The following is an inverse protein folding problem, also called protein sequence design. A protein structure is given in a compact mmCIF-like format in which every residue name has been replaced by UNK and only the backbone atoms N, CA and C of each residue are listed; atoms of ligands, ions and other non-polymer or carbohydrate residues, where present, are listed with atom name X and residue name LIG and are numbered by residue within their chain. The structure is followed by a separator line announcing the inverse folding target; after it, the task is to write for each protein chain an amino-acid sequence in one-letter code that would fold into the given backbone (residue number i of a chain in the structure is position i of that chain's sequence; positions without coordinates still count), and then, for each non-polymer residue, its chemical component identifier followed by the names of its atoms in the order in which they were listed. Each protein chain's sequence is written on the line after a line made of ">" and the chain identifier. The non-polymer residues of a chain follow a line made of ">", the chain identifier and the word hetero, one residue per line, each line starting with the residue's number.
data_IF_196086821987
#
_entry.id   IF_196086821987
#
_cell.length_a   1.000
_cell.length_b   1.000
_cell.length_c   1.000
_cell.angle_alpha   90.00
_cell.angle_beta   90.00
_cell.angle_gamma   90.00
#
_symmetry.space_group_name_H-M   'P 1'
#
loop_
_entity.id
_entity.type
_entity.pdbx_description
1 polymer ?
#
# COMPACT_ATOMS: atom_id res chain seq x y z
N UNK A 1 -4.90 -10.78 4.87
CA UNK A 1 -5.65 -11.78 5.80
C UNK A 1 -6.93 -10.32 5.74
N UNK A 2 -8.36 -10.48 6.20
CA UNK A 2 -9.21 -9.56 6.51
C UNK A 2 -9.74 -10.08 8.08
N UNK A 3 -9.47 -9.42 8.88
CA UNK A 3 -10.16 -10.05 10.26
C UNK A 3 -10.60 -8.26 11.03
N UNK A 4 -11.09 -7.76 10.10
CA UNK A 4 -11.99 -6.64 10.53
C UNK A 4 -12.10 -5.91 9.52
N UNK A 5 -13.41 -4.46 9.75
CA UNK A 5 -13.90 -4.15 8.63
C UNK A 5 -12.86 -3.43 8.21
N UNK A 6 -13.57 -3.00 6.93
CA UNK A 6 -12.33 -2.94 5.57
C UNK A 6 -13.57 -1.81 4.63
N UNK A 7 -13.48 -0.95 4.95
CA UNK A 7 -14.66 0.12 4.27
C UNK A 7 -13.98 1.14 3.06
N UNK A 8 -14.85 1.86 1.77
CA UNK A 8 -14.28 3.07 1.08
C UNK A 8 -13.21 2.55 0.62
N UNK A 9 -12.17 2.83 0.31
CA UNK A 9 -10.75 3.12 -0.06
C UNK A 9 -10.32 1.84 0.35
N UNK A 10 -10.29 1.69 1.26
CA UNK A 10 -10.23 0.16 1.82
C UNK A 10 -10.40 -0.74 1.42
N UNK A 11 -11.39 -1.27 0.85
CA UNK A 11 -11.66 -2.25 0.61
C UNK A 11 -11.52 -2.64 -0.72
N UNK A 12 -10.78 -1.28 -1.66
CA UNK A 12 -9.84 -2.27 -2.63
C UNK A 12 -8.61 -2.36 -2.43
N UNK A 13 -7.80 -2.48 -1.39
CA UNK A 13 -6.96 -3.21 -1.29
C UNK A 13 -7.16 -4.95 -1.12
N UNK A 14 -7.56 -5.70 -0.21
CA UNK A 14 -7.97 -7.05 -0.65
C UNK A 14 -8.71 -6.99 -1.44
N UNK A 15 -9.67 -6.60 -2.52
CA UNK A 15 -10.17 -6.80 -3.56
C UNK A 15 -8.92 -6.99 -4.49
N UNK A 16 -7.93 -6.02 -4.66
CA UNK A 16 -6.62 -5.97 -5.46
C UNK A 16 -5.91 -6.73 -5.31
N UNK A 17 -5.35 -7.61 -4.37
CA UNK A 17 -4.70 -8.52 -3.95
C UNK A 17 -4.68 -10.71 -5.34
N UNK A 18 -3.84 -10.40 -4.72
CA UNK A 18 -3.55 -11.97 -5.50
C UNK A 18 -4.34 -12.86 -5.12
N UNK A 19 -4.45 -13.28 -4.00
CA UNK A 19 -5.05 -14.16 -3.36
C UNK A 19 -5.52 -13.59 -1.20
N UNK A 20 -6.82 -13.53 -1.50
CA UNK A 20 -7.34 -12.79 0.25
C UNK A 20 -7.72 -14.19 0.98
N UNK A 21 -7.78 -14.13 2.12
CA UNK A 21 -8.35 -14.67 3.23
C UNK A 21 -8.89 -13.57 4.62
N UNK A 22 -10.61 -14.14 4.30
CA UNK A 22 -11.21 -13.53 4.95
C UNK A 22 -11.63 -14.48 6.58
N UNK A 23 -12.02 -13.46 7.68
CA UNK A 23 -12.25 -14.38 9.17
C UNK A 23 -13.55 -14.46 9.05
N UNK A 24 -14.07 -15.17 9.57
CA UNK A 24 -15.11 -15.77 9.87
C UNK A 24 -15.83 -14.42 11.25
N UNK A 25 -16.91 -14.12 10.86
CA UNK A 25 -17.64 -12.67 11.92
C UNK A 25 -17.13 -11.33 11.92
N UNK A 26 -15.42 -11.17 11.82
CA UNK A 26 -14.69 -10.66 12.09
C UNK A 26 -14.36 -9.84 11.17
N UNK A 27 -13.74 -10.62 9.85
CA UNK A 27 -13.70 -9.58 8.28
C UNK A 27 -14.89 -9.31 7.70
N UNK A 28 -14.67 -8.11 7.35
CA UNK A 28 -15.65 -7.04 6.16
C UNK A 28 -15.00 -6.86 5.16
N UNK A 29 -15.66 -6.72 4.29
CA UNK A 29 -15.96 -5.60 2.66
C UNK A 29 -16.16 -4.89 2.16
N UNK A 30 -16.68 -3.91 2.41
CA UNK A 30 -17.89 -3.33 1.53
C UNK A 30 -17.18 -1.79 1.29
N UNK A 31 -17.48 -1.18 0.06
CA UNK A 31 -17.23 0.15 -0.11
C UNK A 31 -18.67 1.12 0.45
N UNK A 32 -19.42 0.65 0.99
CA UNK A 32 -20.36 1.63 1.65
C UNK A 32 -20.87 0.54 3.09
N UNK A 33 -20.89 0.81 3.74
CA UNK A 33 -21.24 0.13 5.12
C UNK A 33 -22.55 0.01 5.41
N UNK A 34 -23.24 -0.96 6.44
CA UNK A 34 -25.29 -0.77 6.73
C UNK A 34 -25.21 0.61 6.68
N UNK A 35 -25.18 1.78 7.34
CA UNK A 35 -25.35 3.00 7.75
C UNK A 35 -25.93 3.44 6.51
N UNK A 36 -24.84 3.62 5.75
CA UNK A 36 -24.33 4.61 4.10
C UNK A 36 -25.54 3.68 3.29
N UNK A 37 -25.46 2.45 3.58
CA UNK A 37 -26.75 1.95 2.89
C UNK A 37 -27.96 2.12 2.72
N UNK A 38 -28.51 2.36 4.33
CA UNK A 38 -29.98 2.82 4.83
C UNK A 38 -29.58 4.35 5.00
N UNK A 39 -28.81 5.14 4.93
CA UNK A 39 -29.14 6.14 4.04
C UNK A 39 -29.46 6.47 2.73
N UNK A 40 -28.83 6.35 1.93
CA UNK A 40 -28.61 6.40 0.44
C UNK A 40 -29.98 5.26 0.18
N UNK A 41 -30.24 4.21 0.61
CA UNK A 41 -31.54 3.25 0.08
C UNK A 41 -32.71 3.55 0.54
N UNK A 42 -32.77 3.71 2.37
CA UNK A 42 -33.43 2.85 3.09
C UNK A 42 -33.77 1.80 3.32
N UNK A 43 -32.82 0.91 3.01
CA UNK A 43 -32.31 -0.47 3.21
C UNK A 43 -32.15 -1.03 4.58
N UNK A 44 -32.03 -1.71 4.96
CA UNK A 44 -31.46 -2.21 6.94
C UNK A 44 -31.00 -3.77 6.25
N UNK A 45 -29.59 -3.38 6.30
CA UNK A 45 -28.95 -4.81 5.64
C UNK A 45 -27.72 -5.07 7.04
N UNK A 46 -27.67 -6.36 7.78
CA UNK A 46 -26.34 -6.50 8.57
C UNK A 46 -24.80 -6.47 8.00
N UNK A 47 -24.22 -6.20 8.84
CA UNK A 47 -22.91 -5.89 8.08
C UNK A 47 -22.31 -7.39 7.45
N UNK A 48 -22.12 -8.66 8.24
CA UNK A 48 -21.58 -9.69 7.51
C UNK A 48 -22.71 -10.26 6.20
N UNK A 49 -24.23 -9.90 5.91
CA UNK A 49 -24.41 -10.35 4.83
C UNK A 49 -24.20 -9.58 3.79
N UNK A 50 -24.05 -7.76 4.21
CA UNK A 50 -23.51 -6.91 3.06
C UNK A 50 -22.02 -7.43 2.49
N UNK A 51 -20.92 -7.53 3.40
CA UNK A 51 -19.90 -8.04 2.92
C UNK A 51 -18.87 -8.55 4.17
N UNK A 52 -19.27 -9.70 4.45
CA UNK A 52 -18.66 -10.43 5.74
C UNK A 52 -18.08 -11.76 5.12
N UNK A 53 -18.03 -13.04 5.54
CA UNK A 53 -16.72 -13.54 5.24
C UNK A 53 -17.71 -14.74 4.05
N UNK A 54 -18.83 -15.38 4.64
CA UNK A 54 -19.64 -16.11 3.62
C UNK A 54 -20.38 -15.51 2.78
N UNK A 55 -20.43 -14.07 2.48
CA UNK A 55 -20.93 -13.17 1.42
C UNK A 55 -20.07 -13.35 0.63
N UNK A 56 -18.85 -12.61 0.87
CA UNK A 56 -17.47 -12.67 -0.28
C UNK A 56 -16.52 -13.86 -0.52
N UNK A 57 -16.39 -15.40 0.42
CA UNK A 57 -16.27 -16.01 -0.42
C UNK A 57 -17.14 -17.27 -0.97
N UNK A 58 -18.26 -17.19 -1.10
CA UNK A 58 -19.53 -17.91 -1.68
C UNK A 58 -20.24 -17.37 -2.25
N UNK A 59 -20.61 -16.10 -2.20
CA UNK A 59 -21.41 -15.39 -3.45
C UNK A 59 -20.70 -14.30 -4.62
N UNK A 60 -20.10 -13.57 -3.88
CA UNK A 60 -19.11 -12.09 -4.91
C UNK A 60 -18.08 -12.80 -5.22
N UNK A 61 -17.02 -13.58 -4.63
CA UNK A 61 -16.23 -14.47 -4.94
C UNK A 61 -14.94 -12.92 -4.53
N UNK A 62 -14.52 -12.08 -3.96
CA UNK A 62 -14.28 -10.90 -3.35
C UNK A 62 -13.37 -11.36 -2.52
N UNK A 63 -13.00 -12.20 -2.10
CA UNK A 63 -12.46 -13.28 -1.17
C UNK A 63 -12.29 -14.25 -1.73
N UNK A 64 -11.40 -15.13 -1.45
CA UNK A 64 -10.67 -16.37 -2.07
C UNK A 64 -11.16 -17.55 -0.77
N UNK A 65 -10.82 -17.49 0.09
CA UNK A 65 -10.51 -18.12 1.29
C UNK A 65 -11.12 -17.73 2.47
N UNK A 66 -12.27 -18.42 3.25
CA UNK A 66 -12.20 -18.32 4.30
C UNK A 66 -11.84 -19.00 5.41
N UNK A 67 -11.73 -18.12 6.53
CA UNK A 67 -10.85 -18.67 7.72
C UNK A 67 -12.26 -18.52 8.82
N UNK A 68 -12.17 -19.34 9.67
CA UNK A 68 -12.89 -19.94 10.75
C UNK A 68 -12.15 -18.60 11.77
N UNK A 69 -11.14 -18.75 12.22
CA UNK A 69 -10.58 -17.62 13.31
C UNK A 69 -9.48 -17.08 12.71
N UNK A 70 -8.28 -16.24 13.23
CA UNK A 70 -7.40 -15.54 12.92
C UNK A 70 -6.05 -16.62 12.93
N UNK A 71 -5.89 -17.85 13.81
CA UNK A 71 -4.98 -19.30 13.26
C UNK A 71 -5.43 -19.83 12.06
N UNK A 72 -6.47 -19.95 12.28
CA UNK A 72 -6.75 -20.51 10.76
C UNK A 72 -6.49 -19.90 9.58
N UNK A 73 -6.47 -18.46 9.78
CA UNK A 73 -5.74 -17.65 8.51
C UNK A 73 -4.82 -17.26 8.51
N UNK A 74 -3.95 -17.65 9.47
CA UNK A 74 -2.38 -17.28 9.14
C UNK A 74 -1.86 -19.48 8.72
N UNK A 75 -2.94 -19.93 9.75
CA UNK A 75 -2.41 -21.26 8.49
C UNK A 75 -2.27 -21.51 7.18
N UNK A 76 -4.03 -20.78 6.31
CA UNK A 76 -3.93 -20.33 4.94
C UNK A 76 -2.88 -19.34 4.48
N UNK A 77 -2.91 -18.69 4.88
CA UNK A 77 -1.62 -17.49 4.81
C UNK A 77 -0.38 -18.20 4.26
N UNK A 78 0.00 -19.30 5.59
CA UNK A 78 1.46 -20.19 5.53
C UNK A 78 1.46 -20.83 4.35
N UNK A 79 0.65 -21.47 4.12
CA UNK A 79 0.41 -22.69 2.86
C UNK A 79 0.21 -22.02 1.46
N UNK A 80 -0.78 -20.52 1.32
CA UNK A 80 -0.07 -19.98 0.41
C UNK A 80 1.30 -19.38 0.14
N UNK A 81 1.80 -18.90 0.88
CA UNK A 81 3.51 -18.53 1.00
C UNK A 81 4.42 -19.21 0.40
N UNK A 82 4.25 -20.83 1.36
CA UNK A 82 5.03 -21.65 0.79
C UNK A 82 4.86 -22.55 -0.66
N UNK A 83 3.37 -22.00 -1.14
CA UNK A 83 3.51 -22.74 -2.56
C UNK A 83 4.63 -21.26 -3.40
N UNK A 84 4.49 -20.19 -3.26
CA UNK A 84 5.56 -18.83 -3.97
C UNK A 84 7.07 -19.76 -3.88
N UNK A 85 7.60 -19.99 -5.26
CA UNK A 85 8.86 -20.05 -5.18
C UNK A 85 9.25 -18.62 -4.72
N UNK A 86 10.01 -18.29 -3.95
CA UNK A 86 10.64 -16.82 -3.89
C UNK A 86 12.19 -17.23 -4.60
N UNK A 87 12.12 -16.28 -5.75
CA UNK A 87 13.72 -16.15 -6.71
C UNK A 87 14.84 -15.79 -5.72
N UNK A 88 15.55 -16.96 -5.56
CA UNK A 88 16.70 -16.73 -5.38
C UNK A 88 17.15 -15.13 -5.22
N UNK A 89 17.35 -14.37 -4.23
CA UNK A 89 17.86 -12.99 -4.51
C UNK A 89 18.86 -12.60 -5.04
N UNK A 90 19.17 -12.36 -6.37
CA UNK A 90 20.48 -11.97 -7.52
C UNK A 90 21.09 -11.28 -6.16
N UNK A 91 23.07 -11.30 -6.20
CA UNK A 91 23.56 -10.42 -5.54
C UNK A 91 23.16 -9.52 -6.03
N UNK A 92 23.67 -8.17 -5.36
CA UNK A 92 23.05 -6.32 -5.71
C UNK A 92 23.97 -6.62 -6.80
N UNK A 93 23.89 -5.69 -7.56
CA UNK A 93 24.17 -5.82 -9.16
C UNK A 93 25.07 -3.73 -8.93
N UNK A 94 25.47 -3.30 -7.41
CA UNK A 94 26.18 -2.31 -7.37
C UNK A 94 26.65 -2.46 -5.97
N UNK A 95 27.38 -1.83 -5.57
CA UNK A 95 27.76 -1.65 -4.30
C UNK A 95 26.90 -0.96 -3.92
N UNK A 96 26.94 -1.26 -2.24
CA UNK A 96 25.89 -0.66 -1.21
C UNK A 96 26.30 0.51 -0.97
N UNK A 97 25.91 1.55 -0.66
CA UNK A 97 26.53 3.61 -0.05
C UNK A 97 25.89 3.30 0.81
N UNK A 98 26.19 3.37 2.46
CA UNK A 98 25.32 3.87 3.04
C UNK A 98 24.66 5.49 3.04
N UNK A 99 24.08 5.46 3.52
CA UNK A 99 23.07 6.98 3.58
C UNK A 99 24.10 7.68 4.39
N UNK A 100 24.04 9.38 3.43
CA UNK A 100 24.83 10.33 4.32
C UNK A 100 24.25 10.65 5.57
N UNK A 101 23.13 10.32 5.40
CA UNK A 101 22.48 11.01 7.02
C UNK A 101 22.53 9.72 7.98
N UNK A 102 22.42 9.77 9.75
CA UNK A 102 21.72 8.54 9.99
C UNK A 102 20.66 8.25 9.84
N UNK A 103 20.34 6.51 9.31
CA UNK A 103 18.95 6.30 9.43
C UNK A 103 18.18 6.18 11.17
N UNK A 104 19.16 6.52 12.23
CA UNK A 104 18.90 6.56 13.59
C UNK A 104 18.14 7.88 13.83
N UNK A 105 18.20 8.86 12.92
CA UNK A 105 17.51 10.04 13.35
C UNK A 105 15.67 10.38 12.66
N UNK A 106 15.27 9.38 11.84
CA UNK A 106 14.41 8.96 11.29
C UNK A 106 13.17 9.19 12.16
N UNK A 107 13.05 8.64 13.29
CA UNK A 107 11.74 8.70 15.05
C UNK A 107 11.34 10.18 14.92
N UNK A 108 13.22 10.98 14.43
CA UNK A 108 12.91 12.87 14.92
C UNK A 108 12.24 13.66 13.59
N UNK A 109 11.94 12.78 12.75
CA UNK A 109 10.65 13.45 11.45
C UNK A 109 9.29 12.92 11.65
N UNK A 110 8.95 12.18 12.82
CA UNK A 110 7.52 11.91 12.78
C UNK A 110 6.69 12.67 12.74
N UNK A 111 6.10 13.71 12.68
CA UNK A 111 5.71 15.12 13.67
C UNK A 111 4.84 14.96 14.54
N UNK A 112 4.73 15.20 15.82
CA UNK A 112 4.10 15.25 17.01
C UNK A 112 2.69 15.73 16.70
N UNK A 113 2.48 16.33 15.62
CA UNK A 113 0.68 17.00 15.20
C UNK A 113 0.64 16.07 13.98
N UNK A 114 -0.45 15.07 13.61
CA UNK A 114 -0.78 14.31 12.58
C UNK A 114 -1.37 15.15 11.44
N UNK A 115 -1.50 16.31 11.72
CA UNK A 115 -2.03 17.23 10.37
C UNK A 115 -1.10 17.84 9.79
N UNK A 116 0.45 17.46 10.20
CA UNK A 116 1.44 18.48 9.80
C UNK A 116 1.99 16.98 8.60
N UNK A 117 2.84 17.45 7.90
CA UNK A 117 3.36 16.57 6.53
C UNK A 117 4.42 16.26 7.37
N UNK A 118 5.05 14.99 6.68
CA UNK A 118 6.24 14.95 6.90
C UNK A 118 7.54 14.64 6.10
N UNK A 119 8.58 15.30 6.28
CA UNK A 119 9.30 15.96 5.15
C UNK A 119 9.93 14.74 4.47
N UNK A 120 8.83 13.90 3.31
CA UNK A 120 9.59 12.93 3.04
C UNK A 120 10.74 13.02 2.09
N UNK A 121 11.00 14.01 1.41
CA UNK A 121 12.41 14.11 1.13
C UNK A 121 13.62 13.81 2.13
N UNK A 122 13.28 14.04 3.44
CA UNK A 122 14.61 13.92 4.22
C UNK A 122 14.75 12.20 4.87
N UNK A 123 13.60 11.97 4.78
CA UNK A 123 13.21 10.49 4.92
C UNK A 123 13.74 9.55 3.80
N UNK A 124 13.85 9.89 2.66
CA UNK A 124 14.19 9.28 1.66
C UNK A 124 15.92 9.34 1.77
N UNK A 125 16.24 10.75 2.06
CA UNK A 125 17.72 11.04 1.95
C UNK A 125 18.59 9.97 3.50
N UNK A 126 17.87 9.44 3.79
CA UNK A 126 18.24 8.37 5.45
C UNK A 126 17.72 6.86 4.60
N UNK A 127 16.88 6.82 3.63
CA UNK A 127 16.77 5.16 3.06
C UNK A 127 17.68 4.76 2.12
N UNK A 128 18.21 6.01 0.93
CA UNK A 128 18.39 5.56 -0.32
C UNK A 128 19.74 5.49 -0.05
N UNK A 129 20.56 5.13 -0.94
CA UNK A 129 22.19 4.70 -1.09
C UNK A 129 22.71 5.78 -1.56
N UNK A 130 23.81 6.31 -0.32
CA UNK A 130 24.12 7.30 -1.21
C UNK A 130 23.62 8.96 -0.58
N UNK A 131 22.16 8.53 -0.32
CA UNK A 131 21.04 9.94 -0.80
C UNK A 131 20.82 10.07 -1.54
N UNK A 132 20.92 9.55 -2.63
CA UNK A 132 20.75 9.92 -4.41
C UNK A 132 19.54 9.07 -4.58
N UNK A 133 18.75 10.33 -4.80
CA UNK A 133 17.63 9.83 -5.91
C UNK A 133 17.42 10.70 -7.50
N UNK A 134 17.27 10.41 -8.57
CA UNK A 134 17.22 10.78 -9.46
C UNK A 134 15.76 10.92 -9.92
N UNK A 135 15.17 11.83 -9.86
CA UNK A 135 13.87 12.38 -9.73
C UNK A 135 13.01 12.19 -10.84
N UNK A 136 12.18 11.72 -11.09
CA UNK A 136 11.17 11.95 -12.47
C UNK A 136 10.03 12.79 -12.36
N UNK A 137 9.83 13.86 -13.45
CA UNK A 137 8.76 14.56 -13.24
C UNK A 137 9.06 15.67 -11.94
N UNK A 138 9.68 16.21 -11.43
CA UNK A 138 10.10 17.16 -10.64
C UNK A 138 8.97 17.63 -10.35
N UNK A 139 8.95 18.89 -11.38
CA UNK A 139 7.76 20.33 -11.41
C UNK A 139 6.67 19.74 -11.75
N UNK A 140 5.96 18.37 -12.00
CA UNK A 140 4.90 18.02 -12.49
C UNK A 140 4.38 17.10 -11.49
N UNK A 141 2.97 17.57 -10.54
CA UNK A 141 2.61 16.82 -9.54
C UNK A 141 3.74 16.46 -8.13
N UNK A 142 4.07 17.88 -8.11
CA UNK A 142 5.25 18.12 -6.78
C UNK A 142 4.76 17.07 -5.67
N UNK A 143 3.17 17.15 -5.07
CA UNK A 143 3.27 16.53 -4.21
C UNK A 143 3.19 14.94 -4.17
N UNK A 144 3.88 14.95 -5.24
CA UNK A 144 4.44 13.11 -5.24
C UNK A 144 5.63 13.28 -5.80
N UNK A 145 6.75 12.80 -4.70
CA UNK A 145 7.98 12.29 -5.55
C UNK A 145 8.17 11.35 -6.33
N UNK A 146 8.42 11.41 -7.18
CA UNK A 146 8.41 9.75 -7.82
C UNK A 146 10.36 9.88 -8.48
N UNK A 147 11.06 8.85 -8.24
CA UNK A 147 12.35 8.78 -8.85
C UNK A 147 12.81 7.34 -8.49
N UNK A 148 14.20 7.30 -8.90
CA UNK A 148 15.18 5.91 -9.28
C UNK A 148 15.76 6.16 -7.98
N UNK A 149 16.25 5.19 -7.30
CA UNK A 149 17.67 5.11 -6.40
C UNK A 149 17.85 3.99 -6.34
N UNK A 150 19.17 3.80 -5.04
CA UNK A 150 19.30 2.38 -4.55
C UNK A 150 19.09 1.87 -3.40
N UNK A 151 18.60 0.90 -2.85
CA UNK A 151 18.78 0.57 -1.42
C UNK A 151 19.41 -1.04 -1.12
N UNK A 152 20.90 -0.58 -0.45
CA UNK A 152 22.13 -1.88 -0.15
C UNK A 152 22.50 -2.25 -1.80
N UNK A 153 22.17 -1.63 -3.01
CA UNK A 153 22.71 -1.61 -3.92
C UNK A 153 22.17 -2.27 -4.55
N UNK A 154 20.54 -2.66 -4.81
CA UNK A 154 19.74 -2.72 -5.44
C UNK A 154 18.76 -1.38 -6.12
N UNK A 155 18.78 -1.47 -7.51
CA UNK A 155 17.85 -0.33 -7.89
C UNK A 155 16.54 -0.46 -7.57
N UNK A 156 16.13 0.82 -7.06
CA UNK A 156 14.71 1.07 -6.80
C UNK A 156 13.92 2.01 -7.21
N UNK A 157 13.06 1.94 -7.65
CA UNK A 157 11.82 3.08 -7.94
C UNK A 157 11.01 3.82 -7.10
N UNK A 158 10.74 4.47 -6.29
CA UNK A 158 10.52 5.21 -5.17
C UNK A 158 9.01 6.33 -5.24
N UNK A 159 7.88 5.83 -4.66
CA UNK A 159 6.84 6.59 -5.34
C UNK A 159 6.38 7.14 -3.16
N UNK A 160 6.60 8.59 -2.96
CA UNK A 160 6.75 8.64 -1.72
C UNK A 160 5.72 9.94 -1.68
N UNK A 161 4.92 10.12 -1.06
CA UNK A 161 3.74 11.28 -1.18
C UNK A 161 4.48 12.58 -0.22
N UNK A 162 4.66 13.91 -0.53
CA UNK A 162 5.00 14.93 -0.04
C UNK A 162 3.89 15.94 0.16
N UNK A 163 2.48 15.56 0.71
CA UNK A 163 1.16 16.41 0.93
C UNK A 163 0.25 15.48 0.00
N UNK A 164 -1.01 16.52 -0.10
CA UNK A 164 -2.44 15.77 -0.72
C UNK A 164 -2.22 15.28 -2.20
N UNK A 165 -2.48 13.88 -2.55
CA UNK A 165 -2.79 13.96 -3.66
C UNK A 165 -3.86 14.18 -4.59
N UNK A 166 -3.02 14.79 -6.03
CA UNK A 166 -3.80 15.56 -6.40
C UNK A 166 -4.10 14.62 -8.02
N UNK A 167 -4.77 14.93 -9.01
CA UNK A 167 -4.94 14.24 -10.52
C UNK A 167 -3.36 14.07 -11.19
N UNK A 168 -2.99 15.63 -11.05
CA UNK A 168 -1.46 15.47 -12.09
C UNK A 168 -0.69 14.68 -10.99
N UNK A 169 -0.31 14.07 -9.97
CA UNK A 169 0.63 13.58 -8.83
C UNK A 169 -0.22 11.97 -9.27
N UNK A 170 -1.13 11.67 -9.42
CA UNK A 170 -1.70 10.20 -9.58
C UNK A 170 -1.58 9.97 -10.89
N UNK A 171 -1.63 10.96 -12.02
CA UNK A 171 -1.23 10.40 -13.28
C UNK A 171 0.66 10.21 -13.38
N UNK A 172 1.35 11.32 -12.78
CA UNK A 172 2.64 11.11 -12.78
C UNK A 172 3.42 9.57 -12.08
N UNK A 173 2.18 9.04 -10.96
CA UNK A 173 2.68 7.86 -10.50
C UNK A 173 2.13 6.83 -11.35
N UNK A 174 1.16 6.60 -12.20
CA UNK A 174 0.87 5.80 -13.03
C UNK A 174 1.86 5.57 -14.41
N UNK A 175 2.42 6.74 -14.85
CA UNK A 175 3.75 6.74 -15.72
C UNK A 175 4.69 6.59 -15.17
N UNK A 176 5.17 6.83 -14.44
CA UNK A 176 6.39 6.32 -13.39
C UNK A 176 6.05 4.38 -13.42
N UNK A 177 5.25 4.45 -12.54
CA UNK A 177 4.59 2.74 -12.30
C UNK A 177 5.23 2.10 -13.80
N UNK A 178 4.33 2.42 -14.46
CA UNK A 178 4.68 1.73 -16.07
C UNK A 178 6.20 1.71 -16.27
N UNK A 179 6.89 2.72 -16.45
CA UNK A 179 8.64 3.13 -16.64
C UNK A 179 9.26 1.57 -15.87
N UNK A 180 8.88 1.66 -14.61
CA UNK A 180 9.61 0.37 -13.48
C UNK A 180 9.58 -1.02 -14.09
N UNK A 181 8.13 -1.50 -14.21
CA UNK A 181 7.65 -2.08 -15.16
C UNK A 181 8.49 -2.81 -16.11
N UNK A 182 8.37 -1.74 -16.97
CA UNK A 182 8.98 -2.42 -18.20
C UNK A 182 10.56 -2.61 -18.21
N UNK A 183 11.20 -1.76 -17.20
CA UNK A 183 12.55 -1.85 -16.79
C UNK A 183 12.73 -2.75 -15.50
N UNK A 184 11.79 -3.43 -15.29
CA UNK A 184 12.13 -4.70 -14.16
C UNK A 184 12.31 -3.91 -12.65
N UNK A 185 12.65 -2.63 -13.00
CA UNK A 185 12.72 -1.75 -11.25
C UNK A 185 11.75 -2.22 -10.71
N UNK A 186 12.28 -2.92 -9.00
CA UNK A 186 11.28 -3.12 -8.29
C UNK A 186 10.92 -1.53 -7.37
N UNK A 187 9.14 -1.63 -6.71
CA UNK A 187 8.70 -0.29 -6.33
C UNK A 187 8.80 0.04 -5.04
N UNK A 188 9.11 1.00 -4.20
CA UNK A 188 9.01 1.20 -2.70
C UNK A 188 7.87 2.19 -3.21
N UNK A 189 7.10 1.85 -1.95
CA UNK A 189 5.45 2.89 -1.66
C UNK A 189 5.91 3.68 -0.50
N UNK A 190 5.98 5.22 -0.25
CA UNK A 190 6.47 5.58 1.01
C UNK A 190 5.21 6.53 1.25
N UNK A 191 3.94 5.64 2.09
CA UNK A 191 2.75 6.47 2.36
C UNK A 191 2.46 7.05 3.80
N UNK A 192 2.54 8.65 3.57
CA UNK A 192 2.19 9.33 4.69
C UNK A 192 0.55 10.10 4.19
N UNK A 193 -0.39 10.07 3.72
CA UNK A 193 -1.32 10.42 3.18
C UNK A 193 -2.43 10.71 4.06
N UNK A 194 -2.98 11.92 4.49
CA UNK A 194 -4.28 12.14 4.66
C UNK A 194 -5.41 12.09 3.84
N UNK A 195 -4.99 11.04 2.87
CA UNK A 195 -6.32 11.30 1.72
C UNK A 195 -5.92 12.07 0.22
N UNK A 196 -7.07 11.91 -0.57
CA UNK A 196 -6.79 12.77 -2.15
C UNK A 196 -7.47 14.06 -2.25
N UNK A 197 -7.46 14.52 -3.15
CA UNK A 197 -8.01 15.62 -3.25
C UNK A 197 -9.46 15.00 -3.90
N UNK A 198 -10.99 15.73 -3.45
CA UNK A 198 -11.83 15.51 -3.86
C UNK A 198 -12.58 16.88 -4.69
N UNK A 199 -13.08 16.75 -5.74
CA UNK A 199 -13.29 18.24 -6.25
C UNK A 199 -14.09 18.32 -7.91
#
# INVERSE_FOLDING_TARGET
>A
IRDSACTAGGAYIPAMCDETVIVDKAGMIYLGGPQLVQAATGEVVDAQELGGADTHTRLSGVADHFANDELHALELVRGILGRCEAPALAPPPRRAAPPRYDAAELPGFIPANPKQAMPMRDVLARLLDGSELVQYRERYGSSLICGTGAIGGYPVGVLANDGVLFGQSAQKAANFIELCCQENIPLVFLHNISGFMVG
#
